data_IF_628467837516
#
_entry.id   IF_628467837516
#
_cell.length_a   1.000
_cell.length_b   1.000
_cell.length_c   1.000
_cell.angle_alpha   90.00
_cell.angle_beta   90.00
_cell.angle_gamma   90.00
#
_symmetry.space_group_name_H-M   'P 1'
#
loop_
_entity.id
_entity.type
_entity.pdbx_description
1 polymer ?
#
# COMPACT_ATOMS: atom_id res chain seq x y z
N UNK A 1 -3.24 15.93 7.45
CA UNK A 1 -4.66 15.65 8.42
C UNK A 1 -4.73 15.82 9.84
N UNK A 2 -5.50 16.57 10.09
CA UNK A 2 -5.74 16.49 11.76
C UNK A 2 -5.78 15.79 12.32
N UNK A 3 -5.62 15.21 13.59
CA UNK A 3 -5.46 14.49 14.53
C UNK A 3 -6.25 14.97 15.92
N UNK A 4 -7.26 14.12 16.69
CA UNK A 4 -7.46 14.63 17.47
C UNK A 4 -7.04 15.09 18.69
N UNK A 5 -5.66 14.64 18.64
CA UNK A 5 -5.14 14.66 19.54
C UNK A 5 -4.18 16.14 19.36
N UNK A 6 -4.37 16.75 18.48
CA UNK A 6 -3.60 18.32 17.87
C UNK A 6 -2.76 18.13 17.48
N UNK A 7 -2.27 17.15 17.39
CA UNK A 7 -1.19 17.27 16.21
C UNK A 7 -1.52 16.98 14.50
N UNK A 8 -0.78 17.49 13.88
CA UNK A 8 -0.96 17.39 12.43
C UNK A 8 -0.39 16.48 11.59
N UNK A 9 -0.68 15.54 11.12
CA UNK A 9 -0.28 14.47 10.02
C UNK A 9 -0.02 15.49 8.44
N UNK A 10 1.33 15.18 8.11
CA UNK A 10 1.72 15.69 6.71
C UNK A 10 2.22 14.94 5.74
N UNK A 11 1.86 14.81 4.75
CA UNK A 11 2.39 13.29 4.06
C UNK A 11 1.64 13.21 2.44
N UNK A 12 2.51 12.85 1.51
CA UNK A 12 3.08 11.80 1.92
C UNK A 12 4.44 12.17 0.35
N UNK A 13 5.10 11.30 0.08
CA UNK A 13 6.01 10.92 -0.98
C UNK A 13 6.06 9.56 -1.17
N UNK A 14 6.28 9.25 -2.82
CA UNK A 14 6.70 7.54 -2.93
C UNK A 14 8.00 7.96 -3.56
N UNK A 15 8.72 6.52 -3.06
CA UNK A 15 9.98 6.49 -4.22
C UNK A 15 10.03 5.43 -4.46
N UNK A 16 10.35 4.71 -5.79
CA UNK A 16 10.48 3.19 -5.76
C UNK A 16 12.53 3.03 -6.06
N UNK A 17 12.19 1.46 -5.93
CA UNK A 17 13.72 0.80 -6.23
C UNK A 17 14.63 1.40 -4.99
N UNK A 18 13.95 2.04 -3.49
CA UNK A 18 14.83 1.76 -2.72
C UNK A 18 14.60 0.58 -1.99
N UNK A 19 15.25 0.20 -0.88
CA UNK A 19 14.97 -1.10 0.35
C UNK A 19 15.83 -0.73 1.41
N UNK A 20 16.12 0.64 1.47
CA UNK A 20 16.59 1.09 2.62
C UNK A 20 15.70 2.01 3.38
N UNK A 21 14.91 1.59 4.44
CA UNK A 21 14.46 2.70 5.07
C UNK A 21 14.78 4.01 5.99
N UNK A 22 16.23 4.48 5.52
CA UNK A 22 15.93 5.72 6.20
C UNK A 22 15.09 7.13 5.53
N UNK A 23 14.91 8.62 5.73
CA UNK A 23 14.26 9.34 5.75
C UNK A 23 14.89 10.05 4.66
N UNK A 24 14.94 9.82 3.38
CA UNK A 24 15.39 10.53 2.63
C UNK A 24 15.12 12.20 2.97
N UNK A 25 16.28 13.30 3.47
CA UNK A 25 15.75 14.33 4.07
C UNK A 25 15.79 15.47 2.70
N UNK A 26 16.13 15.81 1.39
CA UNK A 26 15.77 16.18 0.02
C UNK A 26 14.17 15.70 -0.21
N UNK A 27 13.66 14.43 -0.36
CA UNK A 27 12.37 14.40 -0.46
C UNK A 27 11.48 15.12 0.43
N UNK A 28 11.85 15.36 1.68
CA UNK A 28 10.80 15.99 2.80
C UNK A 28 11.11 16.93 3.01
N UNK A 29 12.47 17.93 2.76
CA UNK A 29 12.21 19.33 2.23
C UNK A 29 11.47 19.61 1.76
N UNK A 30 11.14 18.75 0.30
CA UNK A 30 10.29 19.03 -0.87
C UNK A 30 9.31 19.17 -0.56
N UNK A 31 8.57 17.88 0.05
CA UNK A 31 7.26 17.78 0.64
C UNK A 31 7.23 19.23 1.16
N UNK A 32 7.97 19.56 2.31
CA UNK A 32 7.27 20.13 3.47
C UNK A 32 7.37 21.96 3.08
N UNK A 33 8.29 22.01 1.82
CA UNK A 33 8.30 23.39 0.79
C UNK A 33 7.02 23.56 0.38
N UNK A 34 6.59 22.57 -0.42
CA UNK A 34 4.90 22.40 -0.39
C UNK A 34 4.37 22.72 -0.09
N UNK A 35 3.86 21.65 1.36
CA UNK A 35 2.77 22.07 1.83
C UNK A 35 3.08 23.39 2.72
N UNK A 36 3.84 24.27 2.61
CA UNK A 36 4.27 25.76 3.13
C UNK A 36 3.53 26.66 2.16
N UNK A 37 3.48 26.19 1.11
CA UNK A 37 2.59 26.94 -0.28
C UNK A 37 1.21 26.60 -0.05
N UNK A 38 0.47 26.15 0.55
CA UNK A 38 -0.38 25.34 0.85
C UNK A 38 -1.52 26.09 2.35
N UNK A 39 -0.05 25.81 3.13
CA UNK A 39 -0.38 26.38 4.36
C UNK A 39 0.48 26.75 5.20
N UNK A 40 0.74 28.43 5.40
CA UNK A 40 2.32 28.80 5.80
C UNK A 40 2.12 28.84 7.18
N UNK A 41 1.35 28.65 7.91
CA UNK A 41 1.17 28.57 9.07
C UNK A 41 2.05 27.28 9.79
N UNK A 42 2.33 26.00 9.09
CA UNK A 42 3.34 24.80 9.10
C UNK A 42 4.58 25.85 9.57
N UNK A 43 4.86 26.67 9.42
CA UNK A 43 6.43 27.49 9.32
C UNK A 43 6.45 27.67 11.11
N UNK A 44 5.74 27.84 11.83
CA UNK A 44 5.91 28.32 13.20
C UNK A 44 5.73 26.48 13.79
N UNK A 45 5.26 25.59 12.85
CA UNK A 45 5.07 24.16 14.37
C UNK A 45 6.09 23.53 13.85
N UNK A 46 6.75 22.59 15.21
CA UNK A 46 7.79 22.10 15.36
C UNK A 46 7.56 20.77 14.83
N UNK A 47 8.83 19.53 13.85
CA UNK A 47 8.49 18.61 13.74
C UNK A 47 8.47 17.67 15.06
N UNK A 48 7.21 16.64 15.07
CA UNK A 48 7.67 15.81 16.29
C UNK A 48 8.33 14.38 16.12
N UNK A 49 8.01 13.92 14.53
CA UNK A 49 8.13 12.64 13.77
C UNK A 49 8.47 12.79 12.41
N UNK A 50 9.32 12.27 11.57
CA UNK A 50 9.39 11.59 10.44
C UNK A 50 9.56 9.84 10.41
N UNK A 51 8.92 9.74 9.54
CA UNK A 51 8.84 7.95 9.41
C UNK A 51 8.79 7.77 7.59
N UNK A 52 8.69 6.80 7.74
CA UNK A 52 8.62 5.68 6.37
C UNK A 52 8.45 4.61 6.58
N UNK A 53 7.80 4.01 5.08
CA UNK A 53 7.34 2.74 5.37
C UNK A 53 6.98 1.84 4.17
N UNK A 54 7.46 0.88 3.89
CA UNK A 54 7.55 -0.09 2.44
C UNK A 54 5.63 -0.21 2.53
N UNK A 55 5.74 -0.28 1.14
CA UNK A 55 4.29 -0.74 0.39
C UNK A 55 4.34 -1.97 -0.41
N UNK A 56 3.98 -2.84 -0.45
CA UNK A 56 3.86 -3.99 -1.11
C UNK A 56 3.19 -3.66 -2.69
N UNK A 57 4.14 -3.96 -3.11
CA UNK A 57 3.81 -3.37 -4.72
C UNK A 57 3.85 -4.82 -5.71
N UNK A 58 3.69 -5.12 -6.89
CA UNK A 58 3.63 -6.17 -8.02
C UNK A 58 4.21 -5.49 -8.83
N UNK A 59 4.58 -5.89 -9.98
CA UNK A 59 5.47 -5.70 -11.23
C UNK A 59 4.15 -5.28 -12.20
N UNK A 60 2.97 -5.54 -11.77
CA UNK A 60 1.82 -5.03 -12.71
C UNK A 60 1.04 -4.16 -12.00
N UNK A 61 1.54 -3.95 -10.80
CA UNK A 61 0.53 -3.20 -10.14
C UNK A 61 -0.88 -3.52 -9.85
N UNK A 62 -1.27 -4.96 -9.51
CA UNK A 62 -2.48 -5.94 -9.69
C UNK A 62 -2.31 -6.45 -8.40
N UNK A 63 -3.08 -6.69 -7.08
CA UNK A 63 -2.70 -7.17 -6.12
C UNK A 63 -2.41 -8.71 -6.27
N UNK A 64 -2.11 -9.61 -5.44
CA UNK A 64 -2.14 -10.88 -5.79
C UNK A 64 -3.39 -11.76 -4.64
N UNK A 65 -4.23 -12.08 -4.94
CA UNK A 65 -5.71 -12.76 -4.53
C UNK A 65 -6.13 -13.92 -5.05
N UNK A 66 -5.84 -14.89 -3.49
CA UNK A 66 -6.10 -16.54 -3.78
C UNK A 66 -5.33 -17.55 -3.62
N UNK A 67 -5.15 -18.43 -4.18
CA UNK A 67 -4.17 -19.52 -4.01
C UNK A 67 -2.92 -19.40 -4.21
N UNK A 68 -2.10 -19.83 -3.48
CA UNK A 68 -0.42 -19.90 -3.63
C UNK A 68 -0.54 -21.39 -5.16
N UNK A 69 -0.04 -21.12 -5.65
CA UNK A 69 0.37 -22.05 -6.92
C UNK A 69 0.94 -23.40 -6.51
N UNK A 70 1.97 -23.62 -5.82
CA UNK A 70 2.52 -24.82 -5.37
C UNK A 70 2.18 -25.04 -4.15
N UNK A 71 1.34 -24.61 -3.02
CA UNK A 71 1.01 -24.73 -1.55
C UNK A 71 0.23 -24.45 -1.79
N UNK A 72 -0.70 -25.81 -1.47
CA UNK A 72 -2.44 -25.47 -1.64
C UNK A 72 -3.17 -25.55 -0.30
N UNK A 73 -2.14 -25.03 1.27
CA UNK A 73 -2.61 -24.65 2.22
C UNK A 73 -2.27 -23.03 2.60
N UNK A 74 -2.03 -22.24 1.47
CA UNK A 74 -1.63 -20.89 1.66
C UNK A 74 -2.60 -20.42 0.48
N UNK A 75 -2.75 -19.44 1.31
CA UNK A 75 -3.63 -17.98 0.52
C UNK A 75 -3.06 -16.93 0.84
N UNK A 76 -3.28 -15.83 -0.70
CA UNK A 76 -2.60 -14.23 -0.72
C UNK A 76 -3.18 -13.44 -0.81
N UNK A 77 -3.44 -12.56 -0.20
CA UNK A 77 -4.33 -11.01 -0.22
C UNK A 77 -2.46 -9.87 -0.16
N UNK A 78 -1.76 -9.31 -1.04
CA UNK A 78 -0.45 -8.97 -1.01
C UNK A 78 -0.56 -8.20 -2.22
N UNK A 79 0.69 -7.08 -2.46
CA UNK A 79 0.73 -6.38 -3.30
C UNK A 79 -0.55 -5.44 -3.46
N UNK A 80 -1.03 -4.84 -2.58
CA UNK A 80 -2.37 -3.53 -3.13
C UNK A 80 -1.87 -2.65 -3.05
N UNK A 81 -0.48 -1.98 -2.72
CA UNK A 81 0.75 -1.04 -2.92
C UNK A 81 -0.33 -0.07 -1.69
N UNK A 82 -0.90 1.30 -2.05
CA UNK A 82 -1.35 2.45 -1.65
C UNK A 82 -2.98 2.16 -1.43
N UNK A 83 -3.35 0.99 -2.00
CA UNK A 83 -4.68 1.05 -1.69
C UNK A 83 -5.62 -0.19 -0.71
N UNK A 84 -4.10 -0.64 -0.46
CA UNK A 84 -5.26 -2.03 0.38
C UNK A 84 -6.36 -1.85 1.23
N UNK A 85 -6.06 -0.34 2.30
CA UNK A 85 -7.04 -0.23 3.15
C UNK A 85 -8.67 0.10 2.50
N UNK A 86 -8.45 0.54 1.10
CA UNK A 86 -9.57 0.81 0.28
C UNK A 86 -10.68 -0.68 -0.41
N UNK A 87 -9.22 -1.37 -0.77
CA UNK A 87 -9.79 -2.53 -1.53
C UNK A 87 -10.09 -4.07 -0.45
N UNK A 88 -9.40 -3.50 0.95
CA UNK A 88 -9.56 -4.60 1.55
C UNK A 88 -10.98 -5.44 1.68
N UNK A 89 -12.64 -4.78 1.52
CA UNK A 89 -13.48 -5.62 1.69
C UNK A 89 -13.66 -6.49 0.66
N UNK A 90 -13.43 -5.54 -0.84
CA UNK A 90 -13.84 -6.42 -1.81
C UNK A 90 -12.64 -7.73 -1.98
N UNK A 91 -11.28 -7.82 -1.59
CA UNK A 91 -10.20 -8.27 -1.25
C UNK A 91 -10.78 -9.74 -0.29
N UNK A 92 -11.50 -9.50 0.65
CA UNK A 92 -11.89 -10.58 1.42
C UNK A 92 -12.93 -11.40 1.16
N UNK A 93 -14.16 -10.54 0.54
CA UNK A 93 -15.07 -11.04 -0.17
C UNK A 93 -15.03 -11.90 -1.41
N UNK A 94 -13.89 -11.68 -2.45
CA UNK A 94 -13.34 -12.51 -3.32
C UNK A 94 -12.47 -14.00 -2.78
N UNK A 95 -11.24 -13.58 -1.59
CA UNK A 95 -10.81 -14.22 -1.23
C UNK A 95 -11.63 -15.60 -0.03
N UNK A 96 -13.01 -15.06 0.50
CA UNK A 96 -13.71 -15.96 0.10
C UNK A 96 -14.09 -16.89 -0.12
N UNK A 97 -14.92 -16.17 -0.96
CA UNK A 97 -15.93 -17.11 -1.97
C UNK A 97 -15.23 -18.06 -2.69
N UNK A 98 -13.36 -17.63 -2.78
CA UNK A 98 -12.42 -18.80 -3.40
C UNK A 98 -12.03 -20.07 -2.16
N UNK A 99 -11.86 -19.63 -1.50
CA UNK A 99 -12.18 -20.78 -0.22
C UNK A 99 -12.93 -21.38 0.07
N UNK A 100 -14.61 -21.79 -0.30
CA UNK A 100 -15.34 -21.22 0.64
C UNK A 100 -16.45 -22.58 -0.84
N UNK A 101 -15.81 -21.77 -1.92
CA UNK A 101 -16.52 -22.15 -3.31
C UNK A 101 -18.10 -21.40 -3.48
N UNK A 102 -18.05 -20.35 -3.04
CA UNK A 102 -19.40 -19.65 -3.11
C UNK A 102 -18.83 -18.62 -4.69
N UNK A 103 -20.24 -18.38 -4.50
CA UNK A 103 -20.48 -17.00 -5.95
C UNK A 103 -19.07 -16.47 -5.81
N UNK A 104 -18.53 -15.95 -6.75
CA UNK A 104 -17.56 -15.30 -7.09
C UNK A 104 -18.02 -13.36 -7.51
N UNK A 105 -17.80 -12.75 -6.91
CA UNK A 105 -18.12 -11.11 -6.97
C UNK A 105 -17.35 -10.60 -8.23
N UNK A 106 -16.58 -11.24 -8.70
CA UNK A 106 -15.77 -10.65 -9.79
C UNK A 106 -15.11 -11.89 -10.25
N UNK A 107 -14.33 -11.68 -11.56
CA UNK A 107 -13.05 -12.81 -11.98
C UNK A 107 -11.88 -12.59 -11.18
N UNK A 108 -11.68 -14.05 -10.60
CA UNK A 108 -10.36 -13.82 -10.36
C UNK A 108 -9.05 -14.18 -10.89
N UNK A 109 -9.32 -14.85 -12.28
CA UNK A 109 -8.04 -14.52 -13.10
C UNK A 109 -6.51 -13.23 -13.31
N UNK A 110 -7.03 -12.33 -13.05
CA UNK A 110 -6.36 -10.82 -13.08
C UNK A 110 -5.65 -11.05 -11.78
N UNK A 111 -6.19 -11.66 -10.80
CA UNK A 111 -5.68 -11.67 -9.67
C UNK A 111 -4.57 -12.36 -9.12
N UNK A 112 -4.65 -13.99 -9.98
CA UNK A 112 -3.94 -14.96 -9.60
C UNK A 112 -2.79 -15.14 -9.92
N UNK A 113 -1.81 -15.70 -8.72
CA UNK A 113 -0.30 -15.55 -8.12
C UNK A 113 0.45 -16.36 -10.33
N UNK A 114 -0.68 -17.06 -10.52
CA UNK A 114 -0.01 -18.10 -11.73
C UNK A 114 0.45 -16.78 -12.56
N UNK A 115 -0.57 -15.46 -13.00
CA UNK A 115 0.31 -14.44 -14.01
C UNK A 115 1.49 -14.10 -13.72
N UNK A 116 2.10 -14.38 -13.09
CA UNK A 116 3.71 -14.40 -12.72
C UNK A 116 4.55 -15.71 -13.14
N UNK A 117 4.90 -15.89 -14.30
CA UNK A 117 5.59 -17.28 -14.24
C UNK A 117 6.63 -17.73 -13.39
N UNK A 118 6.41 -18.28 -12.03
CA UNK A 118 7.25 -18.22 -11.05
C UNK A 118 8.70 -19.35 -12.01
N UNK A 119 9.62 -19.33 -12.09
CA UNK A 119 10.42 -20.29 -13.00
C UNK A 119 10.67 -20.97 -11.74
N UNK A 120 10.65 -22.30 -12.61
CA UNK A 120 10.53 -23.70 -11.71
C UNK A 120 11.84 -23.96 -10.85
#
# INVERSE_FOLDING_TARGET
>A
QPRPTGQLLLGSSRQFGTTDPPVNQDVLAQMLRRALDYMPGLAELNAIRTWTGFRATTPDSMPIIGRHPTRDQLWLAVGHEGLGVTTAPATAELLAAQMTGGGLPLDPAPFAAQRFSLPA
#
